data_IF_372294739327
#
_entry.id   IF_372294739327
#
_cell.length_a   1.000
_cell.length_b   1.000
_cell.length_c   1.000
_cell.angle_alpha   90.00
_cell.angle_beta   90.00
_cell.angle_gamma   90.00
#
_symmetry.space_group_name_H-M   'P 1'
#
loop_
_entity.id
_entity.type
_entity.pdbx_description
1 polymer ?
#
# COMPACT_ATOMS: atom_id res chain seq x y z
N UNK A 1 -43.72 -2.68 41.25
CA UNK A 1 -42.97 -3.73 41.29
C UNK A 1 -42.25 -3.54 39.66
N UNK A 2 -41.44 -3.14 38.96
CA UNK A 2 -41.15 -3.32 37.59
C UNK A 2 -40.39 -2.81 37.27
N UNK A 3 -39.16 -2.22 37.94
CA UNK A 3 -37.84 -0.70 37.88
C UNK A 3 -36.67 -1.56 38.19
N UNK A 4 -36.84 -3.01 39.23
CA UNK A 4 -34.92 -4.07 39.32
C UNK A 4 -35.26 -4.70 38.18
N UNK A 5 -36.24 -4.77 37.59
CA UNK A 5 -35.62 -6.01 36.23
C UNK A 5 -35.37 -5.18 35.09
N UNK A 6 -35.17 -3.75 34.92
CA UNK A 6 -34.41 -2.90 34.34
C UNK A 6 -33.22 -3.10 34.36
N UNK A 7 -32.91 -2.38 35.60
CA UNK A 7 -31.25 -2.50 36.09
C UNK A 7 -30.35 -3.42 35.42
N UNK A 8 -30.98 -4.77 36.16
CA UNK A 8 -30.17 -5.98 35.87
C UNK A 8 -29.62 -6.41 34.96
N UNK A 9 -31.11 -6.04 33.87
CA UNK A 9 -30.91 -6.32 32.39
C UNK A 9 -29.57 -4.95 31.84
N UNK A 10 -29.17 -3.99 31.93
CA UNK A 10 -28.08 -3.12 31.68
C UNK A 10 -27.16 -3.54 32.74
N UNK A 11 -27.04 -4.03 34.20
CA UNK A 11 -25.99 -4.06 34.57
C UNK A 11 -24.87 -5.70 33.62
N UNK A 12 -26.35 -6.26 33.49
CA UNK A 12 -25.60 -7.28 32.43
C UNK A 12 -24.80 -7.03 31.02
N UNK A 13 -25.94 -6.72 30.58
CA UNK A 13 -25.44 -5.70 29.39
C UNK A 13 -23.79 -5.27 28.78
N UNK A 14 -23.95 -4.07 30.45
CA UNK A 14 -22.33 -3.32 30.53
C UNK A 14 -21.42 -4.04 30.95
N UNK A 15 -21.95 -5.30 31.70
CA UNK A 15 -20.77 -6.57 31.79
C UNK A 15 -20.60 -7.40 30.86
N UNK A 16 -20.93 -7.77 29.98
CA UNK A 16 -21.19 -8.46 28.89
C UNK A 16 -20.08 -7.75 27.73
N UNK A 17 -20.84 -6.25 27.50
CA UNK A 17 -19.56 -5.66 26.89
C UNK A 17 -18.24 -4.74 27.55
N UNK A 18 -18.05 -5.20 28.86
CA UNK A 18 -16.80 -5.24 29.76
C UNK A 18 -15.78 -6.27 30.17
N UNK A 19 -16.64 -7.86 29.37
CA UNK A 19 -16.02 -8.66 29.25
C UNK A 19 -15.44 -9.55 27.84
N UNK A 20 -16.24 -8.51 27.36
CA UNK A 20 -16.15 -8.09 25.46
C UNK A 20 -14.98 -7.75 25.63
N UNK A 21 -14.88 -6.04 25.95
CA UNK A 21 -13.64 -4.95 25.80
C UNK A 21 -12.25 -5.90 27.07
N UNK A 22 -12.56 -7.07 27.82
CA UNK A 22 -11.33 -7.19 28.31
C UNK A 22 -10.57 -8.64 27.72
N UNK A 23 -11.96 -9.42 27.07
CA UNK A 23 -11.01 -10.19 26.38
C UNK A 23 -10.64 -9.59 25.22
N UNK A 24 -10.72 -8.93 24.54
CA UNK A 24 -9.77 -7.88 23.34
C UNK A 24 -8.98 -7.28 24.23
N UNK A 25 -8.95 -7.49 25.50
CA UNK A 25 -7.71 -6.16 26.52
C UNK A 25 -6.81 -7.39 26.40
N UNK A 26 -7.25 -8.40 26.52
CA UNK A 26 -6.14 -9.26 27.01
C UNK A 26 -5.22 -9.98 25.46
N UNK A 27 -6.29 -10.53 24.45
CA UNK A 27 -6.03 -11.03 22.91
C UNK A 27 -5.64 -10.40 22.38
N UNK A 28 -5.19 -9.08 22.18
CA UNK A 28 -4.26 -7.90 21.59
C UNK A 28 -3.14 -7.60 22.47
N UNK A 29 -2.01 -8.19 21.77
CA UNK A 29 -0.52 -8.09 21.95
C UNK A 29 -0.20 -6.61 22.15
N UNK A 30 0.22 -6.33 23.45
CA UNK A 30 0.69 -4.83 23.65
C UNK A 30 1.68 -4.28 23.08
N UNK A 31 2.32 -2.85 22.81
CA UNK A 31 3.04 -2.51 21.97
C UNK A 31 4.32 -3.13 22.83
N UNK A 32 5.07 -3.40 21.82
CA UNK A 32 6.78 -4.15 22.27
C UNK A 32 7.37 -2.84 21.66
N UNK A 33 7.73 -2.35 22.88
CA UNK A 33 9.28 -1.20 22.46
C UNK A 33 9.97 -1.63 20.93
N UNK A 34 10.56 -1.24 20.64
CA UNK A 34 11.89 -1.21 19.93
C UNK A 34 12.63 -2.17 20.20
N UNK A 35 12.92 -3.73 19.24
CA UNK A 35 13.56 -4.43 19.71
C UNK A 35 14.90 -3.96 19.17
N UNK A 36 16.06 -4.46 19.94
CA UNK A 36 17.77 -3.85 19.35
C UNK A 36 17.40 -5.02 17.62
N UNK A 37 17.53 -4.02 17.11
CA UNK A 37 17.55 -4.86 15.74
C UNK A 37 18.90 -4.94 15.03
N UNK A 38 19.33 -6.02 14.79
CA UNK A 38 20.46 -5.73 13.85
C UNK A 38 20.72 -4.39 13.07
N UNK A 39 21.72 -3.41 12.53
CA UNK A 39 21.79 -2.62 11.78
C UNK A 39 22.02 -3.15 10.12
N UNK A 40 20.92 -2.94 9.55
CA UNK A 40 20.93 -2.86 8.06
C UNK A 40 21.02 -2.26 7.02
N UNK A 41 21.91 -2.65 5.63
CA UNK A 41 22.35 -1.54 5.04
C UNK A 41 21.71 -1.40 4.02
N UNK A 42 21.68 -0.08 3.40
CA UNK A 42 21.04 0.82 3.21
C UNK A 42 20.25 0.11 2.20
N UNK A 43 21.14 -0.70 1.18
CA UNK A 43 20.41 -1.39 -0.23
C UNK A 43 19.18 -2.29 0.28
N UNK A 44 19.95 -3.61 0.95
CA UNK A 44 18.66 -4.16 1.65
C UNK A 44 17.62 -3.11 2.44
N UNK A 45 17.24 -2.13 3.00
CA UNK A 45 16.66 -1.33 3.19
C UNK A 45 15.61 -0.77 2.40
N UNK A 46 16.60 -0.69 1.11
CA UNK A 46 15.81 -0.13 -0.46
C UNK A 46 14.98 -1.13 -0.61
N UNK A 47 15.81 -2.29 -0.72
CA UNK A 47 14.79 -3.34 -1.38
C UNK A 47 13.60 -3.67 -0.59
N UNK A 48 13.63 -4.16 1.02
CA UNK A 48 12.72 -4.04 1.72
C UNK A 48 11.43 -3.16 2.13
N UNK A 49 12.15 -1.83 1.67
CA UNK A 49 10.97 -0.96 1.32
C UNK A 49 9.87 -1.01 0.43
N UNK A 50 10.57 -0.95 -0.92
CA UNK A 50 9.54 -1.49 -2.27
C UNK A 50 9.11 -2.95 -1.55
N UNK A 51 9.53 -4.06 -1.09
CA UNK A 51 8.54 -5.39 -0.74
C UNK A 51 7.74 -4.87 0.17
N UNK A 52 7.82 -4.54 1.18
CA UNK A 52 6.90 -4.02 2.38
C UNK A 52 5.66 -3.21 1.56
N UNK A 53 5.87 -1.99 0.91
CA UNK A 53 5.05 -1.24 0.33
C UNK A 53 3.77 -1.70 -0.54
N UNK A 54 4.38 -2.70 -1.51
CA UNK A 54 4.00 -3.44 -2.48
C UNK A 54 2.93 -4.53 -1.78
N UNK A 55 3.24 -4.84 -0.63
CA UNK A 55 2.60 -5.95 -0.09
C UNK A 55 1.29 -5.27 0.93
N UNK A 56 1.50 -4.35 1.04
CA UNK A 56 0.87 -3.11 2.40
C UNK A 56 -0.18 -2.49 1.16
N UNK A 57 0.01 -2.36 0.23
CA UNK A 57 -0.86 -1.55 -1.32
C UNK A 57 -2.39 -2.72 -1.05
N UNK A 58 -1.98 -4.19 -1.10
CA UNK A 58 -3.18 -4.85 -1.45
C UNK A 58 -4.38 -4.95 -0.81
N UNK A 59 -5.20 -3.99 -0.88
CA UNK A 59 -6.71 -3.58 -0.10
C UNK A 59 -7.41 -4.23 -0.40
N UNK A 60 -7.94 -5.47 0.70
CA UNK A 60 -9.00 -6.62 0.68
C UNK A 60 -10.24 -6.21 0.36
N UNK A 61 -10.16 -7.17 -1.15
CA UNK A 61 -11.54 -8.04 -1.20
C UNK A 61 -11.05 -9.07 -2.19
N UNK A 62 -10.25 -9.87 -1.15
CA UNK A 62 -9.96 -11.34 -1.35
C UNK A 62 -9.00 -11.63 -2.05
N UNK A 63 -7.82 -11.50 -1.65
CA UNK A 63 -6.80 -11.91 -2.36
C UNK A 63 -6.38 -13.41 -1.60
N UNK A 64 -6.09 -14.15 -2.44
CA UNK A 64 -5.69 -15.63 -1.54
C UNK A 64 -5.50 -16.22 -0.44
N UNK A 65 -5.87 -16.74 0.59
CA UNK A 65 -5.63 -17.09 1.32
C UNK A 65 -3.76 -17.36 1.86
N UNK A 66 -3.59 -17.85 1.00
CA UNK A 66 -2.15 -18.20 0.72
C UNK A 66 -1.32 -17.52 0.42
N UNK A 67 -1.50 -16.16 0.27
CA UNK A 67 -0.96 -14.63 0.09
C UNK A 67 -0.95 -14.04 1.49
N UNK A 68 -2.34 -14.30 2.31
CA UNK A 68 -2.43 -13.48 3.49
C UNK A 68 -1.14 -13.90 4.77
N UNK A 69 -1.01 -15.43 4.41
CA UNK A 69 -0.20 -16.21 5.67
C UNK A 69 1.42 -16.22 5.22
N UNK A 70 1.89 -16.00 3.74
CA UNK A 70 2.72 -15.56 3.05
C UNK A 70 2.81 -13.96 3.37
N UNK A 71 2.09 -13.01 3.58
CA UNK A 71 2.68 -11.39 3.61
C UNK A 71 2.78 -11.48 5.27
N UNK A 72 1.85 -12.04 5.99
CA UNK A 72 2.37 -11.72 7.68
C UNK A 72 3.84 -12.41 7.78
N UNK A 73 4.22 -13.39 7.14
CA UNK A 73 5.33 -14.30 7.47
C UNK A 73 6.87 -13.59 6.94
N UNK A 74 6.47 -13.00 6.19
CA UNK A 74 7.48 -12.04 4.85
C UNK A 74 7.65 -10.42 5.96
N UNK A 75 6.70 -10.07 6.66
CA UNK A 75 6.72 -8.67 7.22
C UNK A 75 7.24 -8.89 8.62
N UNK A 76 7.14 -10.41 9.19
CA UNK A 76 7.84 -10.89 10.23
C UNK A 76 9.05 -10.98 9.96
N UNK A 77 9.43 -11.68 8.94
CA UNK A 77 10.92 -12.21 8.99
C UNK A 77 11.56 -10.10 8.68
N UNK A 78 10.85 -9.72 7.62
CA UNK A 78 11.63 -8.50 7.79
C UNK A 78 12.11 -7.41 9.01
N UNK A 79 10.82 -7.28 9.93
CA UNK A 79 11.27 -6.69 11.12
C UNK A 79 12.36 -7.65 12.19
N UNK A 80 12.61 -9.01 11.64
CA UNK A 80 13.61 -9.99 12.65
C UNK A 80 15.24 -9.49 12.22
N UNK A 81 15.06 -8.77 10.59
CA UNK A 81 16.31 -8.60 10.14
C UNK A 81 16.30 -7.08 10.34
N UNK A 82 15.80 -6.93 11.09
CA UNK A 82 16.05 -5.31 11.72
C UNK A 82 15.28 -4.28 10.69
N UNK A 83 14.39 -4.53 10.08
CA UNK A 83 13.62 -3.26 9.48
C UNK A 83 12.51 -3.09 10.52
N UNK A 84 12.50 -1.91 11.35
CA UNK A 84 11.65 -1.46 11.81
C UNK A 84 10.60 -0.64 11.92
N UNK A 85 10.34 -0.66 10.51
CA UNK A 85 9.01 -0.03 9.72
C UNK A 85 8.15 -1.13 9.42
N UNK A 86 8.65 -2.59 9.15
CA UNK A 86 7.78 -3.75 8.87
C UNK A 86 7.23 -4.26 10.30
N UNK A 87 8.04 -4.14 11.40
CA UNK A 87 7.46 -4.10 13.06
C UNK A 87 6.52 -3.72 13.38
N UNK A 88 6.28 -1.69 12.63
CA UNK A 88 5.32 -1.24 13.31
C UNK A 88 4.50 -1.18 12.41
N UNK A 89 4.41 -1.53 10.86
CA UNK A 89 3.24 -2.21 9.83
C UNK A 89 2.55 -3.62 10.06
N UNK A 90 3.52 -4.26 10.90
CA UNK A 90 2.69 -5.56 11.82
C UNK A 90 1.70 -4.95 12.69
N UNK A 91 2.33 -4.03 13.60
CA UNK A 91 1.48 -3.44 14.88
C UNK A 91 0.44 -2.59 14.52
N UNK A 92 0.38 -1.81 13.67
CA UNK A 92 -0.70 -0.80 13.71
C UNK A 92 -1.33 -1.51 12.29
N UNK A 93 -1.06 -2.34 11.58
CA UNK A 93 -2.09 -2.47 10.25
C UNK A 93 -2.43 -4.04 10.51
N UNK A 94 -3.81 -4.33 10.09
CA UNK A 94 -4.45 -5.93 10.15
C UNK A 94 -3.00 -6.30 8.78
N UNK A 95 -2.39 -6.73 8.91
CA UNK A 95 -1.08 -7.39 7.46
C UNK A 95 -1.66 -8.38 7.08
N UNK A 96 -3.02 -9.14 7.53
CA UNK A 96 -3.50 -10.42 7.18
C UNK A 96 -4.41 -10.07 6.46
N UNK A 97 -5.34 -9.48 6.80
CA UNK A 97 -6.93 -9.19 6.40
C UNK A 97 -7.18 -8.02 5.06
N UNK A 98 -5.88 -7.31 5.76
CA UNK A 98 -6.00 -5.92 4.85
C UNK A 98 -7.60 -5.07 5.75
N UNK A 99 -7.11 -4.38 6.68
CA UNK A 99 -8.07 -3.72 7.10
C UNK A 99 -8.19 -2.70 7.01
N UNK A 100 -9.61 -1.60 6.25
CA UNK A 100 -9.69 -0.70 5.75
C UNK A 100 -10.86 0.07 6.04
N UNK A 101 -10.98 1.30 6.77
CA UNK A 101 -12.22 1.83 7.10
C UNK A 101 -11.92 3.03 8.61
N UNK A 102 -12.85 3.75 8.42
CA UNK A 102 -12.19 4.77 9.95
C UNK A 102 -12.33 4.15 11.29
N UNK A 103 -11.21 4.06 11.71
CA UNK A 103 -10.61 3.37 13.21
C UNK A 103 -10.13 4.60 14.18
N UNK A 104 -10.37 4.10 15.30
CA UNK A 104 -10.42 4.88 16.32
C UNK A 104 -8.60 4.40 17.11
N UNK A 105 -7.73 4.98 17.18
CA UNK A 105 -6.70 4.88 17.37
C UNK A 105 -6.25 3.98 19.13
N UNK A 106 -6.87 2.62 19.12
CA UNK A 106 -6.91 2.22 20.42
C UNK A 106 -5.57 2.65 21.24
N UNK A 107 -5.92 2.49 22.39
CA UNK A 107 -5.15 3.05 23.73
C UNK A 107 -3.79 2.05 23.50
N UNK A 108 -3.95 0.80 22.53
CA UNK A 108 -2.52 -0.43 22.71
C UNK A 108 -1.90 0.20 21.71
N UNK A 109 -2.28 0.49 20.84
CA UNK A 109 -1.78 1.40 18.83
C UNK A 109 -0.92 2.60 19.42
N UNK A 110 -1.08 3.50 20.51
CA UNK A 110 -0.44 4.42 21.11
C UNK A 110 1.03 4.58 21.05
N UNK A 111 1.58 3.28 21.57
CA UNK A 111 2.63 3.21 21.75
C UNK A 111 3.69 3.33 20.13
N UNK A 112 2.95 2.56 19.25
CA UNK A 112 3.77 1.97 18.04
C UNK A 112 3.36 3.02 17.39
N UNK A 113 2.26 3.70 17.38
CA UNK A 113 1.72 5.27 16.16
C UNK A 113 2.85 6.31 16.96
N UNK A 114 2.98 6.56 18.03
CA UNK A 114 3.63 7.58 18.54
C UNK A 114 5.43 7.43 17.94
N UNK A 115 5.65 5.82 18.12
CA UNK A 115 7.12 5.77 17.83
C UNK A 115 7.35 5.73 16.40
N UNK A 116 6.42 5.68 14.97
CA UNK A 116 6.07 5.52 13.78
C UNK A 116 6.35 7.52 13.79
N UNK A 117 5.69 8.20 14.28
CA UNK A 117 5.86 9.61 14.18
C UNK A 117 6.91 9.84 14.65
N UNK A 118 7.49 9.69 15.50
CA UNK A 118 9.05 9.95 15.88
C UNK A 118 10.05 9.77 14.82
N UNK A 119 10.10 8.55 14.45
CA UNK A 119 10.85 8.06 13.49
C UNK A 119 10.59 8.98 11.92
N UNK A 120 8.93 9.18 11.63
CA UNK A 120 9.13 10.00 10.48
C UNK A 120 9.37 11.64 10.75
N UNK A 121 9.41 12.35 12.09
CA UNK A 121 9.72 13.52 12.56
C UNK A 121 11.30 13.85 12.45
N UNK A 122 11.88 12.92 12.62
CA UNK A 122 13.33 12.52 12.71
C UNK A 122 14.11 12.57 11.35
N UNK A 123 13.19 12.12 10.08
CA UNK A 123 14.06 11.94 8.64
C UNK A 123 13.94 10.34 8.12
N UNK A 124 13.20 9.60 8.74
CA UNK A 124 12.54 8.49 8.07
C UNK A 124 11.77 8.63 7.33
N UNK A 125 12.22 8.37 5.93
CA UNK A 125 11.06 8.48 5.04
C UNK A 125 10.42 7.16 4.84
N UNK A 126 10.46 6.07 5.36
CA UNK A 126 9.98 5.07 4.65
C UNK A 126 8.81 4.96 6.24
N UNK A 127 8.99 5.43 7.37
CA UNK A 127 8.72 6.08 8.43
C UNK A 127 7.17 7.11 8.00
N UNK A 128 7.71 7.88 7.36
CA UNK A 128 6.89 9.26 6.95
C UNK A 128 6.38 7.73 6.08
N UNK A 129 6.09 7.25 5.09
CA UNK A 129 5.15 6.80 3.85
C UNK A 129 4.14 5.46 4.56
N UNK A 130 4.57 4.91 5.83
CA UNK A 130 3.77 4.25 6.47
C UNK A 130 2.94 5.16 7.55
N UNK A 131 3.50 5.82 7.63
CA UNK A 131 2.35 6.93 8.70
C UNK A 131 1.26 7.34 7.85
N UNK A 132 1.92 8.08 6.85
CA UNK A 132 0.64 8.21 5.61
C UNK A 132 -0.19 6.86 5.37
N UNK A 133 0.40 6.24 5.41
CA UNK A 133 -0.58 4.70 5.05
C UNK A 133 -1.68 4.58 6.36
N UNK A 134 -1.29 4.60 7.21
CA UNK A 134 -2.21 4.24 8.66
C UNK A 134 -3.37 5.22 8.62
N UNK A 135 -2.79 6.93 8.04
CA UNK A 135 -3.71 7.43 8.43
C UNK A 135 -4.85 7.82 7.20
N UNK A 136 -4.60 6.87 5.83
CA UNK A 136 -4.90 7.06 4.75
C UNK A 136 -6.42 5.40 4.98
N UNK A 137 -5.72 4.82 5.98
CA UNK A 137 -6.28 3.40 6.23
C UNK A 137 -7.21 3.82 6.87
N UNK A 138 -7.42 4.26 8.12
CA UNK A 138 -7.57 4.29 9.78
C UNK A 138 -8.92 5.94 9.49
N UNK A 139 -8.63 6.40 8.44
CA UNK A 139 -9.48 8.08 8.27
C UNK A 139 -9.11 8.89 9.62
N UNK A 140 -7.40 8.77 9.76
CA UNK A 140 -7.28 10.20 10.39
C UNK A 140 -6.99 11.48 10.01
N UNK A 141 -6.47 12.65 10.34
CA UNK A 141 -6.05 14.03 9.14
C UNK A 141 -5.54 13.90 8.33
N UNK A 142 -6.39 13.66 7.45
CA UNK A 142 -5.94 13.90 5.89
C UNK A 142 -4.81 15.08 5.82
N UNK A 143 -4.79 16.06 6.12
CA UNK A 143 -3.43 16.91 6.16
C UNK A 143 -2.34 16.49 6.67
N UNK A 144 -2.43 15.33 7.51
CA UNK A 144 -0.57 14.40 7.95
C UNK A 144 -0.81 13.81 6.67
N UNK A 145 -1.77 13.34 6.34
CA UNK A 145 -1.02 12.37 5.15
C UNK A 145 -0.48 13.11 4.08
N UNK A 146 -0.93 14.42 3.64
CA UNK A 146 -0.62 14.74 2.33
C UNK A 146 1.04 15.61 3.05
N UNK A 147 0.91 16.00 4.16
CA UNK A 147 2.31 16.38 4.97
C UNK A 147 3.33 15.35 4.52
N UNK A 148 3.01 13.63 5.04
CA UNK A 148 4.47 12.67 4.87
C UNK A 148 4.27 12.06 3.49
N UNK A 149 3.49 12.40 2.69
CA UNK A 149 3.73 11.57 1.55
C UNK A 149 4.48 13.06 0.64
N UNK A 150 3.96 13.66 0.60
CA UNK A 150 5.03 15.22 -0.25
C UNK A 150 6.55 15.14 0.19
N UNK A 151 6.46 14.61 1.79
CA UNK A 151 7.86 15.11 1.86
C UNK A 151 8.98 13.41 2.17
N UNK A 152 8.11 12.26 2.44
CA UNK A 152 8.73 11.28 1.89
C UNK A 152 8.98 10.78 0.49
N UNK A 153 7.95 11.51 -0.87
CA UNK A 153 8.13 11.21 -2.03
C UNK A 153 9.29 12.37 -2.51
N UNK A 154 9.44 13.08 -1.73
CA UNK A 154 10.82 14.21 -1.78
C UNK A 154 12.07 13.44 -1.42
N UNK A 155 11.98 12.57 -0.56
CA UNK A 155 13.21 12.09 -0.25
C UNK A 155 13.41 10.65 -0.97
N UNK A 156 12.69 10.21 -2.09
CA UNK A 156 12.65 9.55 -3.20
C UNK A 156 11.79 8.20 -2.77
N UNK A 157 11.41 7.91 -1.92
CA UNK A 157 10.67 6.77 -0.96
C UNK A 157 9.95 6.00 -2.37
N UNK A 158 9.67 4.89 -2.91
CA UNK A 158 9.06 4.84 -3.64
C UNK A 158 7.72 4.64 -3.96
N UNK A 159 6.96 4.32 -2.78
CA UNK A 159 5.38 4.00 -2.63
C UNK A 159 5.11 5.41 -2.72
N UNK A 160 5.51 6.18 -2.06
CA UNK A 160 5.35 7.58 -1.58
C UNK A 160 5.18 8.45 -2.85
N UNK A 161 6.31 8.32 -3.80
CA UNK A 161 6.53 8.39 -4.62
C UNK A 161 4.72 8.63 -6.04
N UNK A 162 4.77 7.39 -5.84
CA UNK A 162 3.49 6.99 -6.14
C UNK A 162 1.93 7.68 -5.43
N UNK A 163 1.98 7.75 -4.25
CA UNK A 163 1.01 8.39 -3.36
C UNK A 163 1.28 9.49 -3.80
N UNK A 164 2.23 10.76 -4.36
CA UNK A 164 2.46 11.73 -4.92
C UNK A 164 1.81 11.95 -6.62
N UNK A 165 2.01 11.09 -7.05
CA UNK A 165 1.51 10.77 -8.58
C UNK A 165 -0.13 10.81 -8.27
N UNK A 166 -0.37 9.89 -7.21
CA UNK A 166 -2.20 9.94 -6.97
C UNK A 166 -2.43 11.65 -6.37
N UNK A 167 -2.10 12.26 -5.83
CA UNK A 167 -2.58 13.29 -5.65
C UNK A 167 -2.09 14.66 -6.39
N UNK A 168 -1.66 14.52 -7.24
CA UNK A 168 -1.55 15.23 -8.37
C UNK A 168 -2.76 14.93 -9.90
N UNK A 169 -3.49 14.02 -9.61
CA UNK A 169 -4.51 13.61 -10.26
C UNK A 169 -5.36 13.51 -9.60
N UNK A 170 -6.96 13.39 -10.35
CA UNK A 170 -8.41 13.27 -9.78
C UNK A 170 -8.44 11.98 -9.02
N UNK A 171 -9.49 11.61 -8.68
CA UNK A 171 -10.12 12.89 -7.85
C UNK A 171 -9.57 13.74 -6.49
N UNK A 172 -9.55 14.63 -6.40
CA UNK A 172 -8.72 15.08 -4.77
C UNK A 172 -9.55 14.98 -3.89
N UNK A 173 -9.40 15.22 -2.92
CA UNK A 173 -10.38 14.96 -1.41
C UNK A 173 -10.10 16.54 -0.95
N UNK A 174 -10.95 16.64 0.15
CA UNK A 174 -11.70 18.11 0.79
C UNK A 174 -10.16 18.50 1.83
N UNK A 175 -10.04 19.32 1.61
CA UNK A 175 -8.59 20.12 2.33
C UNK A 175 -7.48 19.58 1.75
N UNK A 176 -7.09 19.13 0.01
CA UNK A 176 -5.95 18.84 -0.17
C UNK A 176 -5.25 20.57 -0.73
N UNK A 177 -4.52 20.39 0.10
CA UNK A 177 -3.34 21.79 -0.42
C UNK A 177 -2.46 21.24 -1.82
N UNK A 178 -1.94 20.36 -1.68
CA UNK A 178 -1.43 20.16 -3.27
C UNK A 178 -2.18 20.52 -4.51
N UNK A 179 -2.14 20.93 -5.34
CA UNK A 179 -2.84 21.35 -6.87
C UNK A 179 -2.32 20.05 -7.80
N UNK A 180 -3.21 19.86 -8.35
CA UNK A 180 -3.96 19.06 -9.32
C UNK A 180 -2.83 19.12 -10.46
N UNK A 181 -2.17 18.53 -11.25
CA UNK A 181 -1.31 17.99 -12.52
C UNK A 181 -1.11 17.04 -12.93
N UNK A 182 -1.81 16.74 -13.86
CA UNK A 182 -1.82 15.98 -14.39
C UNK A 182 -1.16 15.33 -15.01
N UNK A 183 -0.27 15.93 -15.84
CA UNK A 183 0.99 15.37 -16.25
C UNK A 183 2.35 14.95 -15.77
N UNK A 184 2.46 16.12 -14.41
CA UNK A 184 3.14 15.81 -12.96
C UNK A 184 2.96 14.40 -12.27
N UNK A 185 1.63 14.14 -12.32
CA UNK A 185 1.04 12.82 -12.00
C UNK A 185 1.54 11.40 -12.43
N UNK A 186 1.71 11.95 -13.82
CA UNK A 186 1.80 11.01 -15.08
C UNK A 186 3.37 10.40 -14.80
N UNK A 187 3.95 11.43 -14.65
CA UNK A 187 5.85 11.36 -14.40
C UNK A 187 6.07 10.58 -12.87
N UNK A 188 5.23 11.29 -12.08
CA UNK A 188 5.58 10.15 -10.75
C UNK A 188 4.83 8.73 -10.73
N UNK A 189 4.12 8.57 -11.52
CA UNK A 189 3.77 7.23 -11.58
C UNK A 189 4.57 6.60 -12.56
N UNK A 190 5.28 7.41 -13.15
CA UNK A 190 6.22 6.57 -14.20
C UNK A 190 7.46 6.00 -13.27
N UNK A 191 8.07 7.24 -12.39
CA UNK A 191 9.15 6.91 -11.78
C UNK A 191 8.77 6.28 -10.23
N UNK A 192 7.86 6.04 -9.53
CA UNK A 192 7.04 5.01 -9.05
C UNK A 192 7.60 3.46 -9.79
N UNK A 193 6.69 3.31 -10.51
CA UNK A 193 6.97 2.19 -11.70
C UNK A 193 8.28 1.77 -11.83
N UNK A 194 9.13 2.67 -12.27
CA UNK A 194 11.23 2.54 -12.68
C UNK A 194 11.39 1.79 -11.09
N UNK A 195 10.80 2.19 -9.83
CA UNK A 195 11.49 1.74 -8.57
C UNK A 195 10.96 0.16 -7.98
N UNK A 196 10.01 0.05 -9.07
CA UNK A 196 9.71 -1.30 -8.79
C UNK A 196 8.26 -1.36 -7.48
N UNK A 197 7.43 0.01 -7.89
CA UNK A 197 6.02 -0.08 -7.35
C UNK A 197 4.99 -0.80 -7.96
N UNK A 198 4.63 -1.61 -7.69
CA UNK A 198 3.63 -2.81 -8.03
C UNK A 198 2.26 -2.30 -8.84
N UNK A 199 1.60 -1.38 -7.91
CA UNK A 199 0.53 -0.57 -8.54
C UNK A 199 0.70 0.56 -9.39
N UNK A 200 1.95 0.97 -9.53
CA UNK A 200 2.36 2.15 -10.52
C UNK A 200 2.42 0.97 -11.96
N UNK A 201 3.12 0.40 -11.64
CA UNK A 201 3.06 -0.86 -12.87
C UNK A 201 2.08 -1.17 -13.49
N UNK A 202 1.11 -2.07 -12.76
CA UNK A 202 -0.16 -2.13 -13.01
C UNK A 202 -1.01 -0.64 -13.59
N UNK A 203 -0.98 0.47 -13.22
CA UNK A 203 -1.47 1.94 -13.90
C UNK A 203 -0.87 1.61 -14.81
N UNK A 204 0.50 2.18 -15.70
CA UNK A 204 1.05 1.71 -16.59
C UNK A 204 0.93 0.92 -17.61
N UNK A 205 0.51 -0.49 -17.14
CA UNK A 205 -0.19 -1.28 -17.87
C UNK A 205 -1.45 -1.10 -18.33
N UNK A 206 -2.47 -0.63 -17.23
CA UNK A 206 -3.56 -0.55 -17.91
C UNK A 206 -4.02 0.85 -18.69
N UNK A 207 -3.01 1.49 -18.50
CA UNK A 207 -3.13 3.00 -19.13
C UNK A 207 -2.61 2.71 -20.79
N UNK A 208 -1.65 1.96 -20.99
CA UNK A 208 -1.14 1.72 -22.39
C UNK A 208 -2.23 0.47 -22.98
N UNK A 209 -2.61 -0.16 -22.04
CA UNK A 209 -3.68 -1.16 -23.00
C UNK A 209 -5.09 -0.30 -23.46
N UNK A 210 -5.28 0.08 -22.85
CA UNK A 210 -6.34 1.72 -23.00
C UNK A 210 -5.75 2.61 -24.04
N UNK A 211 -4.94 2.67 -23.92
CA UNK A 211 -4.74 4.29 -25.04
C UNK A 211 -5.29 5.33 -23.71
N UNK A 212 -4.74 5.75 -22.46
CA UNK A 212 -5.82 6.31 -22.23
C UNK A 212 -4.75 7.52 -21.11
N UNK A 213 -5.04 8.70 -20.21
CA UNK A 213 -4.56 9.54 -19.29
C UNK A 213 -2.98 9.94 -19.76
N UNK A 214 -2.93 9.92 -21.31
CA UNK A 214 -1.87 10.56 -22.19
C UNK A 214 -1.05 9.37 -22.24
N UNK A 215 -1.50 8.01 -22.22
CA UNK A 215 -0.34 7.53 -22.75
C UNK A 215 -1.15 6.32 -24.38
N UNK A 216 0.04 6.51 -24.93
CA UNK A 216 -0.78 5.86 -26.10
C UNK A 216 -1.45 4.41 -26.38
N UNK A 217 -2.28 4.17 -27.08
CA UNK A 217 -2.53 2.35 -27.30
C UNK A 217 -1.54 1.39 -27.75
N UNK A 218 -0.93 0.59 -26.32
CA UNK A 218 -0.07 -0.02 -26.91
C UNK A 218 -0.05 -1.39 -26.02
N UNK A 219 -0.10 -2.62 -26.27
CA UNK A 219 -0.59 -3.87 -25.81
C UNK A 219 0.84 -4.25 -25.57
N UNK A 220 2.11 -4.19 -26.21
CA UNK A 220 3.54 -4.45 -26.23
C UNK A 220 3.64 -3.74 -25.01
N UNK A 221 3.88 -2.63 -24.62
CA UNK A 221 3.77 -1.59 -23.17
C UNK A 221 3.07 -2.40 -22.40
N UNK A 222 1.72 -2.69 -22.23
CA UNK A 222 1.13 -3.15 -21.42
C UNK A 222 1.57 -4.20 -20.44
N UNK A 223 1.40 -5.36 -21.65
CA UNK A 223 2.42 -6.63 -21.31
C UNK A 223 3.69 -6.68 -20.74
N UNK A 224 4.61 -5.69 -21.31
CA UNK A 224 5.98 -5.55 -20.53
C UNK A 224 5.95 -4.61 -19.03
N UNK A 225 5.06 -3.69 -18.93
CA UNK A 225 4.92 -3.20 -17.70
C UNK A 225 4.06 -4.08 -16.79
N UNK A 226 2.88 -5.01 -17.13
CA UNK A 226 2.46 -6.31 -16.65
C UNK A 226 3.50 -7.20 -16.16
N UNK A 227 4.30 -7.87 -17.08
CA UNK A 227 5.43 -8.87 -16.46
C UNK A 227 6.25 -8.29 -15.34
N UNK A 228 6.97 -6.42 -15.08
CA UNK A 228 7.63 -6.32 -14.04
C UNK A 228 6.08 -6.28 -13.09
N UNK A 229 4.86 -5.73 -13.20
CA UNK A 229 4.39 -6.19 -11.92
C UNK A 229 3.81 -7.33 -11.23
N UNK A 230 4.12 -8.37 -11.53
CA UNK A 230 4.08 -9.90 -11.44
C UNK A 230 5.18 -10.03 -10.79
N UNK A 231 6.80 -9.40 -10.99
CA UNK A 231 7.59 -9.89 -9.96
C UNK A 231 7.80 -9.60 -8.48
N UNK A 232 6.71 -8.52 -8.14
CA UNK A 232 6.23 -8.52 -6.90
C UNK A 232 5.53 -9.23 -6.22
N UNK A 233 4.53 -9.75 -6.94
CA UNK A 233 4.37 -11.41 -6.60
C UNK A 233 3.13 -11.59 -5.18
N UNK A 234 2.35 -10.08 -4.90
CA UNK A 234 1.74 -9.69 -4.08
C UNK A 234 0.26 -10.65 -3.90
N UNK A 235 -0.11 -10.94 -5.32
CA UNK A 235 -1.17 -11.82 -5.89
C UNK A 235 -2.16 -10.18 -6.55
N UNK A 236 -1.93 -9.33 -6.44
CA UNK A 236 -2.55 -7.50 -6.83
C UNK A 236 -2.52 -8.22 -8.36
N UNK A 237 -1.97 -8.61 -9.15
CA UNK A 237 -2.34 -9.16 -10.61
C UNK A 237 -2.72 -10.27 -10.87
N UNK A 238 -3.08 -11.12 -10.15
CA UNK A 238 -4.56 -11.65 -10.51
C UNK A 238 -5.37 -11.69 -11.44
N UNK A 239 -5.99 -10.46 -10.67
CA UNK A 239 -7.12 -10.19 -12.13
C UNK A 239 -6.69 -9.65 -12.50
N UNK A 240 -6.12 -8.94 -13.01
CA UNK A 240 -5.78 -8.12 -13.85
C UNK A 240 -4.89 -9.23 -15.04
N UNK A 241 -4.50 -9.77 -15.11
CA UNK A 241 -4.03 -10.80 -16.30
C UNK A 241 -5.04 -11.64 -16.65
N UNK A 242 -6.23 -11.78 -15.90
CA UNK A 242 -7.67 -12.15 -16.93
C UNK A 242 -8.40 -10.91 -18.44
N UNK A 243 -8.17 -9.49 -17.27
CA UNK A 243 -8.34 -8.27 -18.27
C UNK A 243 -7.52 -7.84 -19.25
N UNK A 244 -6.04 -7.99 -18.63
CA UNK A 244 -4.99 -8.02 -19.78
C UNK A 244 -5.36 -8.66 -21.04
N UNK A 245 -5.21 -10.13 -20.76
CA UNK A 245 -5.74 -11.42 -21.88
C UNK A 245 -6.52 -11.09 -22.28
N UNK A 246 -8.27 -10.62 -21.79
CA UNK A 246 -9.31 -10.19 -23.08
C UNK A 246 -9.17 -9.13 -23.79
N UNK A 247 -8.33 -7.99 -23.04
CA UNK A 247 -7.97 -6.42 -24.02
C UNK A 247 -7.28 -7.00 -24.99
N UNK A 248 -6.05 -7.64 -25.16
CA UNK A 248 -5.56 -8.46 -25.92
C UNK A 248 -5.99 -9.31 -27.24
N UNK A 249 -7.10 -9.59 -26.99
CA UNK A 249 -7.77 -10.50 -27.38
C UNK A 249 -9.28 -9.52 -28.20
N UNK A 250 -9.41 -8.50 -27.62
CA UNK A 250 -10.25 -7.60 -28.66
C UNK A 250 -9.49 -6.53 -29.28
N UNK A 251 -8.25 -6.51 -28.97
CA UNK A 251 -7.03 -5.73 -29.99
C UNK A 251 -7.20 -6.52 -30.95
N UNK A 252 -6.55 -7.49 -31.04
CA UNK A 252 -6.37 -8.78 -32.23
C UNK A 252 -7.52 -8.56 -32.59
N UNK A 253 -9.03 -8.85 -32.27
CA UNK A 253 -10.04 -9.01 -33.25
C UNK A 253 -10.31 -7.32 -34.10
N UNK A 254 -9.87 -6.22 -33.91
CA UNK A 254 -9.61 -5.19 -34.70
C UNK A 254 -8.76 -4.80 -35.17
N UNK A 255 -7.71 -6.00 -35.15
CA UNK A 255 -6.19 -5.65 -36.23
C UNK A 255 -5.54 -4.69 -35.88
N UNK A 256 -5.28 -3.90 -34.14
CA UNK A 256 -4.09 -3.75 -33.38
C UNK A 256 -3.30 -4.68 -33.27
N UNK A 257 -1.74 -4.18 -33.62
CA UNK A 257 -0.84 -5.07 -33.07
C UNK A 257 -0.34 -5.16 -31.65
N UNK A 258 -0.31 -6.70 -31.81
CA UNK A 258 -0.23 -7.08 -30.39
C UNK A 258 1.10 -7.47 -30.28
N UNK A 259 1.74 -7.89 -31.00
CA UNK A 259 3.05 -8.48 -31.49
C UNK A 259 4.14 -7.71 -30.67
N UNK A 260 3.95 -6.33 -30.39
CA UNK A 260 5.32 -5.64 -30.25
C UNK A 260 5.86 -6.22 -28.64
N UNK A 261 6.65 -6.44 -28.61
CA UNK A 261 8.08 -6.80 -27.26
C UNK A 261 8.65 -5.66 -27.08
N UNK A 262 8.96 -5.59 -25.71
CA UNK A 262 9.38 -4.18 -25.26
C UNK A 262 10.48 -5.18 -24.10
N UNK A 263 11.89 -4.11 -24.19
CA UNK A 263 12.84 -4.21 -22.81
C UNK A 263 12.27 -3.97 -21.10
N UNK A 264 12.39 -4.75 -20.89
CA UNK A 264 11.97 -4.46 -19.12
C UNK A 264 13.16 -4.01 -18.53
N UNK A 265 14.55 -4.39 -18.47
CA UNK A 265 15.68 -4.25 -18.31
C UNK A 265 16.11 -2.54 -18.05
N UNK A 266 14.90 -2.11 -19.50
CA UNK A 266 15.36 -0.38 -20.04
C UNK A 266 13.40 0.04 -19.69
N UNK A 267 12.42 -0.32 -18.68
CA UNK A 267 11.49 0.13 -18.09
C UNK A 267 10.38 0.49 -19.34
N UNK A 268 10.70 -0.73 -20.28
CA UNK A 268 9.65 -0.89 -21.26
C UNK A 268 9.85 0.39 -22.36
N UNK A 269 11.04 0.80 -22.38
CA UNK A 269 10.65 2.35 -23.43
C UNK A 269 11.75 1.71 -24.79
N UNK A 270 12.55 0.30 -24.65
CA UNK A 270 12.89 0.07 -26.00
C UNK A 270 12.21 -0.93 -26.47
N UNK A 271 11.36 -0.90 -27.84
CA UNK A 271 10.89 -1.91 -28.20
C UNK A 271 12.31 -2.78 -28.83
N UNK A 272 11.67 -4.32 -28.54
CA UNK A 272 12.99 -5.05 -29.03
C UNK A 272 12.34 -5.42 -30.53
N UNK A 273 13.58 -5.48 -31.21
CA UNK A 273 13.21 -6.00 -32.62
C UNK A 273 13.36 -7.61 -32.47
N UNK A 274 12.56 -8.00 -33.25
CA UNK A 274 13.10 -10.07 -33.64
C UNK A 274 14.38 -10.00 -34.12
#
# INVERSE_FOLDING_TARGET
>A
MNNKMSINRIILACAAIFLIAIGWFIYAPPYHPPRDYPPLADAERQRMDVKLFNELSVNGSWPPHYTNERRQELILDMAKQGFEVADLAYQLLDVKYGMSGRHWLMPLEWGAYRHLRDLADRGDSSARCLAALVIRRWQLNMKDYEFYVVRAAKAGQPFCVYKMGGLLMPPDFPGQETVLDEHKGAEFMLLAAKKGVQEAQIYLMNSYAHGSRGYPLNMGKAKCWFSLAEQADTGATLTERSNLDWLIQQAHEKGIDVSEKYNPKQWCETKLSD
#
